data_IF_711806460626
#
_entry.id   IF_711806460626
#
_cell.length_a   1.000
_cell.length_b   1.000
_cell.length_c   1.000
_cell.angle_alpha   90.00
_cell.angle_beta   90.00
_cell.angle_gamma   90.00
#
_symmetry.space_group_name_H-M   'P 1'
#
loop_
_entity.id
_entity.type
_entity.pdbx_description
1 polymer ?
#
# COMPACT_ATOMS: atom_id res chain seq x y z
N UNK A 1 8.19 -6.99 -13.85
CA UNK A 1 7.55 -7.76 -13.14
C UNK A 1 6.02 -6.73 -12.70
N UNK A 2 5.41 -7.68 -12.58
CA UNK A 2 4.21 -6.68 -12.09
C UNK A 2 3.56 -7.50 -10.54
N UNK A 3 2.88 -6.78 -10.14
CA UNK A 3 2.29 -6.90 -9.02
C UNK A 3 1.04 -6.85 -8.47
N UNK A 4 0.54 -7.12 -7.68
CA UNK A 4 -1.77 -6.70 -7.49
C UNK A 4 -1.07 -6.32 -6.30
N UNK A 5 -2.13 -5.13 -5.63
CA UNK A 5 -2.05 -4.82 -4.39
C UNK A 5 -3.45 -5.48 -3.75
N UNK A 6 -3.66 -6.41 -2.18
CA UNK A 6 -4.98 -7.02 -2.16
C UNK A 6 -5.09 -6.72 -0.46
N UNK A 7 -6.38 -5.86 -0.43
CA UNK A 7 -7.34 -5.52 -1.38
C UNK A 7 -6.92 -4.53 -2.46
N UNK A 8 -7.73 -4.73 -3.58
CA UNK A 8 -7.58 -3.16 -4.44
C UNK A 8 -8.18 -1.98 -3.93
N UNK A 9 -9.20 -2.13 -3.14
CA UNK A 9 -10.07 -1.11 -2.31
C UNK A 9 -10.06 -1.28 -0.94
N UNK A 10 -9.84 -0.66 -0.43
CA UNK A 10 -9.50 -0.67 0.93
C UNK A 10 -10.24 0.36 1.89
N UNK A 11 -11.76 -0.55 2.49
CA UNK A 11 -12.70 0.80 3.08
C UNK A 11 -12.19 0.95 4.75
N UNK A 12 -12.02 2.24 5.10
CA UNK A 12 -11.66 2.99 5.82
C UNK A 12 -12.73 3.21 7.13
N UNK A 13 -12.90 2.88 8.31
CA UNK A 13 -13.88 3.50 9.37
C UNK A 13 -13.04 4.55 10.20
N UNK A 14 -13.93 5.24 10.74
CA UNK A 14 -13.37 5.57 11.77
C UNK A 14 -12.75 5.06 13.04
N UNK A 15 -11.59 6.17 13.49
CA UNK A 15 -10.77 5.54 14.88
C UNK A 15 -10.27 3.96 14.37
N UNK A 16 -10.54 3.45 12.94
CA UNK A 16 -9.52 2.67 12.36
C UNK A 16 -7.93 2.64 12.43
N UNK A 17 -6.90 2.08 13.42
CA UNK A 17 -5.65 2.23 13.62
C UNK A 17 -4.56 1.88 12.58
N UNK A 18 -4.49 1.06 11.42
CA UNK A 18 -4.67 0.25 10.57
C UNK A 18 -4.96 -0.08 9.19
N UNK A 19 -4.48 -0.66 8.23
CA UNK A 19 -4.27 -1.83 7.16
C UNK A 19 -3.43 -2.47 7.07
N UNK A 20 -3.86 -3.60 6.74
CA UNK A 20 -3.42 -4.93 6.19
C UNK A 20 -3.40 -5.18 4.83
N UNK A 21 -2.34 -5.20 3.89
CA UNK A 21 -2.11 -5.36 2.61
C UNK A 21 -0.92 -6.89 2.13
N UNK A 22 -1.35 -7.32 1.77
CA UNK A 22 -0.44 -8.34 0.91
C UNK A 22 0.12 -7.46 -0.75
N UNK A 23 0.75 -8.06 -1.36
CA UNK A 23 1.36 -8.18 -2.22
C UNK A 23 1.22 -9.21 -3.04
N UNK A 24 0.93 -9.29 -4.45
CA UNK A 24 0.61 -10.65 -5.26
C UNK A 24 1.51 -10.56 -6.17
N UNK A 25 3.14 -11.29 -6.36
CA UNK A 25 3.85 -10.83 -7.07
C UNK A 25 4.13 -11.44 -8.43
N UNK A 26 4.27 -11.57 -9.84
CA UNK A 26 4.28 -12.19 -10.83
C UNK A 26 5.42 -11.38 -11.51
N UNK A 27 6.65 -12.56 -11.39
CA UNK A 27 7.80 -12.31 -12.23
C UNK A 27 7.81 -13.12 -13.78
N UNK A 28 8.39 -12.62 -14.67
CA UNK A 28 8.66 -13.13 -16.17
C UNK A 28 10.41 -13.68 -16.27
N UNK A 29 10.36 -14.71 -15.96
CA UNK A 29 12.32 -15.21 -15.90
C UNK A 29 12.66 -15.89 -14.86
N UNK A 30 13.42 -16.62 -15.55
CA UNK A 30 14.59 -17.55 -14.46
C UNK A 30 15.70 -16.90 -13.39
N UNK A 31 15.81 -16.66 -12.27
CA UNK A 31 16.44 -16.02 -11.74
C UNK A 31 16.24 -16.37 -10.00
N UNK A 32 16.85 -15.47 -9.38
CA UNK A 32 16.94 -14.43 -7.85
C UNK A 32 16.32 -13.04 -8.15
N UNK A 33 14.93 -13.20 -7.25
CA UNK A 33 14.39 -11.55 -6.83
C UNK A 33 14.82 -11.20 -6.00
N UNK A 34 15.34 -10.23 -5.34
CA UNK A 34 15.37 -9.23 -4.29
C UNK A 34 14.72 -8.21 -4.08
N UNK A 35 13.83 -8.25 -3.04
CA UNK A 35 13.20 -7.04 -2.78
C UNK A 35 13.96 -6.50 -1.74
N UNK A 36 13.86 -5.20 -1.85
CA UNK A 36 14.67 -3.99 -0.85
C UNK A 36 14.01 -3.21 0.32
N UNK A 37 13.32 -2.92 -0.15
CA UNK A 37 12.23 -1.63 0.25
C UNK A 37 11.17 -1.69 -0.31
N UNK A 38 9.72 -1.25 0.50
CA UNK A 38 8.99 -0.94 0.05
C UNK A 38 8.11 0.47 0.20
N UNK A 39 8.10 1.27 -0.31
CA UNK A 39 7.80 2.53 -0.60
C UNK A 39 6.03 2.87 -0.39
N UNK A 40 5.32 3.55 0.59
CA UNK A 40 3.91 3.72 0.87
C UNK A 40 3.86 5.05 0.71
N UNK A 41 2.68 5.33 -0.09
CA UNK A 41 1.96 6.63 -0.30
C UNK A 41 0.72 6.96 -0.54
N UNK A 42 -0.01 7.96 -0.12
CA UNK A 42 -1.46 7.86 -0.51
C UNK A 42 -1.73 9.33 -0.36
N UNK A 43 -1.78 9.72 -1.69
CA UNK A 43 -2.45 10.73 -1.93
C UNK A 43 -3.95 11.11 -2.51
N UNK A 44 -4.59 12.17 -2.17
CA UNK A 44 -6.16 13.11 -2.74
C UNK A 44 -6.18 13.36 -4.06
N UNK A 45 -6.99 13.60 -4.57
CA UNK A 45 -7.14 14.11 -6.21
C UNK A 45 -6.70 15.11 -6.29
N UNK A 46 -6.26 16.33 -5.08
CA UNK A 46 -5.43 17.34 -5.58
C UNK A 46 -4.16 17.77 -5.26
N UNK A 47 -3.47 15.94 -5.05
CA UNK A 47 -2.16 15.98 -4.68
C UNK A 47 -1.65 16.30 -3.09
N UNK A 48 -3.06 16.56 -2.19
CA UNK A 48 -2.99 16.34 -0.58
C UNK A 48 -2.36 15.04 -0.57
N UNK A 49 -1.30 14.92 0.43
CA UNK A 49 -0.44 14.05 0.77
C UNK A 49 -1.51 13.60 2.31
N UNK A 50 -2.32 12.64 2.15
CA UNK A 50 -3.01 12.21 3.68
C UNK A 50 -1.91 11.77 4.92
N UNK A 51 -0.78 11.54 4.55
CA UNK A 51 0.14 11.23 5.87
C UNK A 51 1.28 10.97 4.90
N UNK A 52 2.58 11.25 6.21
CA UNK A 52 3.98 10.85 5.73
C UNK A 52 4.13 10.02 4.82
N UNK A 53 4.88 9.73 3.73
CA UNK A 53 5.70 8.43 2.83
C UNK A 53 6.35 7.27 4.03
N UNK A 54 5.81 6.47 3.75
CA UNK A 54 6.55 5.23 4.50
C UNK A 54 7.52 4.68 4.18
N UNK A 55 8.11 3.86 4.72
CA UNK A 55 9.08 3.07 3.78
C UNK A 55 9.40 2.24 5.00
N UNK A 56 9.11 0.95 4.56
CA UNK A 56 9.50 -0.13 4.77
C UNK A 56 10.27 -0.95 4.35
N UNK A 57 11.48 -1.73 4.98
CA UNK A 57 12.74 -2.59 4.91
C UNK A 57 12.10 -3.74 4.75
N UNK A 58 12.64 -4.15 3.56
CA UNK A 58 11.72 -5.98 3.63
C UNK A 58 12.74 -7.25 3.75
N UNK A 59 13.59 -6.95 2.20
CA UNK A 59 15.01 -7.83 2.39
C UNK A 59 14.68 -9.37 2.09
N UNK A 60 13.77 -9.44 1.22
CA UNK A 60 13.86 -10.79 0.78
C UNK A 60 14.37 -11.27 -0.86
N UNK A 61 14.81 -12.20 -0.37
CA UNK A 61 15.56 -12.65 -1.16
C UNK A 61 14.93 -14.15 -2.09
N UNK A 62 14.22 -14.57 -3.14
CA UNK A 62 13.46 -15.79 -3.47
C UNK A 62 14.19 -16.24 -4.36
N UNK A 63 14.25 -17.36 -4.72
CA UNK A 63 14.35 -18.09 -6.33
C UNK A 63 13.10 -18.01 -7.29
N UNK A 64 12.91 -17.40 -8.58
CA UNK A 64 11.62 -17.41 -9.63
C UNK A 64 11.87 -18.50 -10.04
N UNK A 65 10.69 -18.74 -9.91
CA UNK A 65 10.03 -20.14 -11.21
C UNK A 65 9.19 -19.05 -11.98
N UNK A 66 9.01 -19.05 -13.49
CA UNK A 66 8.39 -18.74 -14.53
C UNK A 66 7.16 -18.96 -14.11
N UNK A 67 6.04 -17.87 -14.10
CA UNK A 67 4.65 -18.27 -14.09
C UNK A 67 3.99 -18.55 -12.75
N UNK A 68 4.72 -18.70 -11.70
CA UNK A 68 4.18 -19.01 -10.42
C UNK A 68 4.33 -17.95 -9.50
N UNK A 69 3.02 -17.30 -9.18
CA UNK A 69 3.11 -15.77 -8.28
C UNK A 69 3.63 -16.30 -6.68
N UNK A 70 3.92 -15.55 -6.30
CA UNK A 70 3.87 -15.67 -4.36
C UNK A 70 3.54 -14.24 -3.81
N UNK A 71 3.07 -14.25 -2.26
CA UNK A 71 2.74 -13.24 -1.94
C UNK A 71 3.96 -12.59 -1.08
N UNK A 72 3.74 -11.44 -0.70
CA UNK A 72 4.59 -10.85 0.27
C UNK A 72 3.21 -9.89 1.50
N UNK A 73 3.55 -10.46 2.35
CA UNK A 73 2.77 -9.93 3.64
C UNK A 73 3.18 -8.80 3.86
N UNK A 74 2.84 -7.48 3.95
CA UNK A 74 3.68 -6.17 4.73
C UNK A 74 3.26 -5.99 5.88
N UNK A 75 4.13 -5.14 6.50
CA UNK A 75 3.54 -4.89 7.76
C UNK A 75 2.80 -3.65 8.15
N UNK A 76 1.85 -4.21 8.63
CA UNK A 76 0.69 -3.13 9.34
C UNK A 76 1.07 -1.60 8.79
N UNK A 77 0.15 -1.14 8.07
CA UNK A 77 0.10 0.68 7.99
C UNK A 77 -0.63 1.24 8.72
N UNK A 78 0.37 1.85 9.48
CA UNK A 78 -0.21 2.22 10.42
C UNK A 78 -1.09 3.41 10.05
N UNK A 79 -2.71 4.24 10.56
CA UNK A 79 -3.06 5.31 10.06
C UNK A 79 -3.07 6.89 11.02
N UNK A 80 -2.22 6.41 12.26
CA UNK A 80 -2.32 7.49 13.52
C UNK A 80 -1.74 9.11 13.15
N UNK A 81 -1.16 8.76 11.78
CA UNK A 81 -1.01 10.21 10.98
C UNK A 81 -2.19 11.08 10.24
N UNK A 82 -3.25 10.53 10.10
CA UNK A 82 -4.68 10.70 9.74
C UNK A 82 -5.35 12.03 9.80
N UNK A 83 -4.90 13.11 10.03
CA UNK A 83 -5.67 14.29 10.72
C UNK A 83 -7.37 14.00 10.36
N UNK A 84 -8.26 14.29 11.73
CA UNK A 84 -9.57 13.94 11.73
C UNK A 84 -9.97 12.45 11.45
N UNK A 85 -9.06 11.95 11.65
CA UNK A 85 -9.84 10.12 11.53
C UNK A 85 -10.44 9.50 12.59
N UNK A 86 -9.28 10.32 14.15
CA UNK A 86 -10.12 9.93 15.80
C UNK A 86 -10.91 11.29 16.21
N UNK A 87 -11.38 12.10 15.03
CA UNK A 87 -12.42 13.18 15.54
C UNK A 87 -13.67 12.61 14.70
N UNK A 88 -14.79 12.55 15.63
CA UNK A 88 -16.35 12.72 14.70
C UNK A 88 -16.71 13.49 14.10
N UNK A 89 -16.32 14.40 13.97
CA UNK A 89 -16.99 16.24 13.40
C UNK A 89 -15.97 16.06 12.27
N UNK A 90 -14.37 16.22 12.46
CA UNK A 90 -14.01 16.16 11.10
C UNK A 90 -14.03 15.37 10.58
N UNK A 91 -14.05 13.67 11.25
CA UNK A 91 -14.00 12.21 9.93
C UNK A 91 -15.58 13.02 8.93
N UNK A 92 -16.42 12.78 9.54
CA UNK A 92 -17.56 13.03 8.99
C UNK A 92 -17.47 14.48 7.98
N UNK A 93 -17.04 15.40 8.38
CA UNK A 93 -16.88 16.61 7.62
C UNK A 93 -15.51 16.48 6.55
N UNK A 94 -14.82 16.03 7.06
CA UNK A 94 -13.62 15.46 5.99
C UNK A 94 -12.84 14.55 5.03
N UNK A 95 -13.52 13.19 5.69
CA UNK A 95 -13.10 12.31 5.39
C UNK A 95 -14.05 11.34 4.71
N UNK A 96 -15.34 11.33 5.29
CA UNK A 96 -16.16 10.34 5.09
C UNK A 96 -16.50 10.54 3.56
N UNK A 97 -16.80 9.44 3.13
CA UNK A 97 -16.85 9.44 1.74
C UNK A 97 -16.16 9.65 0.39
N UNK A 98 -14.86 10.25 1.31
CA UNK A 98 -14.02 10.71 0.17
C UNK A 98 -13.13 9.63 -0.32
N UNK A 99 -12.52 9.22 -1.38
CA UNK A 99 -11.53 8.37 -1.87
C UNK A 99 -10.14 8.78 -2.41
N UNK A 100 -8.96 8.31 -0.86
CA UNK A 100 -7.68 8.83 -1.78
C UNK A 100 -6.96 7.55 -2.54
N UNK A 101 -5.82 7.86 -3.28
CA UNK A 101 -5.02 6.58 -3.85
C UNK A 101 -3.55 6.23 -3.41
N UNK A 102 -3.33 4.92 -2.98
CA UNK A 102 -2.32 4.20 -2.06
C UNK A 102 -1.57 3.77 -3.37
N UNK A 103 -0.59 4.78 -3.37
CA UNK A 103 0.91 4.12 -3.88
C UNK A 103 1.96 2.83 -3.34
N UNK A 104 1.96 1.60 -3.93
CA UNK A 104 3.08 1.28 -3.54
C UNK A 104 4.05 1.33 -4.63
N UNK A 105 5.39 1.28 -4.04
CA UNK A 105 6.52 0.94 -4.86
C UNK A 105 7.22 0.17 -4.17
N UNK A 106 7.38 -0.75 -4.67
CA UNK A 106 8.89 -1.54 -4.47
C UNK A 106 10.61 -1.36 -5.54
N UNK A 107 11.09 -1.37 -4.46
CA UNK A 107 12.18 -1.03 -5.03
C UNK A 107 13.26 -2.89 -4.60
N UNK A 108 12.88 -3.01 -5.95
CA UNK A 108 13.84 -4.25 -6.39
C UNK A 108 14.89 -4.44 -7.19
N UNK A 109 15.23 -5.37 -7.47
CA UNK A 109 16.07 -5.86 -8.85
C UNK A 109 15.25 -5.07 -10.21
N UNK A 110 13.86 -4.98 -10.22
CA UNK A 110 13.81 -3.94 -11.11
C UNK A 110 12.15 -3.52 -10.31
N UNK A 111 12.74 -1.93 -10.17
CA UNK A 111 11.51 -1.25 -9.92
C UNK A 111 10.40 -1.27 -10.30
N UNK A 112 9.27 -1.61 -9.51
CA UNK A 112 7.84 -1.03 -10.08
C UNK A 112 7.07 -0.28 -9.25
N UNK A 113 6.04 0.06 -9.36
CA UNK A 113 4.29 0.63 -8.70
C UNK A 113 3.19 0.33 -9.11
N UNK A 114 2.34 0.37 -8.18
CA UNK A 114 1.27 -0.06 -8.46
C UNK A 114 -0.19 0.60 -7.10
N UNK A 115 -1.44 0.72 -7.91
CA UNK A 115 -2.04 1.81 -6.84
C UNK A 115 -2.92 0.60 -6.41
N UNK A 116 -3.86 1.40 -5.15
CA UNK A 116 -5.42 0.61 -4.88
C UNK A 116 -5.98 1.80 -4.05
N UNK A 117 -7.19 1.98 -3.93
CA UNK A 117 -8.37 2.77 -3.61
C UNK A 117 -8.36 2.74 -1.89
N UNK A 118 -8.22 3.68 -1.12
CA UNK A 118 -8.57 3.82 0.27
C UNK A 118 -9.88 4.91 0.24
N UNK A 119 -11.42 4.25 1.10
CA UNK A 119 -12.41 4.64 0.89
C UNK A 119 -13.03 4.79 2.58
N UNK A 120 -12.86 6.12 2.44
CA UNK A 120 -13.36 6.46 3.73
C UNK A 120 -15.05 6.08 4.11
N UNK A 121 -15.46 5.54 4.96
CA UNK A 121 -17.14 5.07 4.98
C UNK A 121 -17.82 6.07 6.14
#
# INVERSE_FOLDING_TARGET
MKFEIVPQEIYIVQNQTHIDLKLKVRTSGLGSYTLHRVHVTVEGEDGEELFEPKTQEINISRTIVPGVPFDIDLDPIRLDGIEGLYSEELYEEHLKGRVFTLEITLEATKNSSNTAKLIFQ
#
